data_IF_137855300269
#
_entry.id   IF_137855300269
#
_cell.length_a   1.000
_cell.length_b   1.000
_cell.length_c   1.000
_cell.angle_alpha   90.00
_cell.angle_beta   90.00
_cell.angle_gamma   90.00
#
_symmetry.space_group_name_H-M   'P 1'
#
loop_
_entity.id
_entity.type
_entity.pdbx_description
1 polymer ?
#
# COMPACT_ATOMS: atom_id res chain seq x y z
N UNK A 1 14.95 -1.67 19.26
CA UNK A 1 13.73 -2.59 18.36
C UNK A 1 13.91 -1.27 17.39
N UNK A 2 13.68 -1.82 16.14
CA UNK A 2 13.47 -0.58 14.93
C UNK A 2 12.41 -0.55 14.49
N UNK A 3 11.54 0.53 15.04
CA UNK A 3 9.96 0.67 14.75
C UNK A 3 9.51 1.32 13.29
N UNK A 4 8.94 0.38 12.52
CA UNK A 4 8.96 1.30 11.17
C UNK A 4 8.47 3.14 11.05
N UNK A 5 9.41 3.30 9.96
CA UNK A 5 8.72 4.92 9.31
C UNK A 5 8.12 4.88 8.07
N UNK A 6 8.12 6.11 8.06
CA UNK A 6 7.01 6.45 6.46
C UNK A 6 8.15 5.97 5.71
N UNK A 7 8.98 6.65 5.57
CA UNK A 7 9.67 6.16 4.59
C UNK A 7 9.95 4.61 3.85
N UNK A 8 9.62 3.47 5.02
CA UNK A 8 9.83 2.37 5.22
C UNK A 8 8.54 1.82 4.64
N UNK A 9 7.13 2.37 4.96
CA UNK A 9 5.89 2.10 4.61
C UNK A 9 5.54 2.72 2.99
N UNK A 10 5.85 3.83 2.38
CA UNK A 10 6.13 4.13 1.00
C UNK A 10 6.83 3.29 -0.04
N UNK A 11 8.00 2.82 0.64
CA UNK A 11 9.46 1.79 0.11
C UNK A 11 8.68 0.72 -0.60
N UNK A 12 7.31 0.42 0.26
CA UNK A 12 6.57 -1.17 0.40
C UNK A 12 5.30 -0.81 -0.33
N UNK A 13 4.80 0.26 -0.63
CA UNK A 13 3.77 0.16 -0.79
C UNK A 13 3.11 1.31 -1.74
N UNK A 14 4.18 2.13 -2.08
CA UNK A 14 3.98 3.27 -3.09
C UNK A 14 2.92 4.62 -2.22
N UNK A 15 2.31 5.15 -3.42
CA UNK A 15 1.40 6.55 -3.05
C UNK A 15 0.55 5.55 -2.47
N UNK A 16 0.21 5.96 -1.07
CA UNK A 16 -1.36 5.44 0.01
C UNK A 16 -1.40 6.75 0.53
N UNK A 17 -2.79 6.31 1.14
CA UNK A 17 -3.55 7.75 2.00
C UNK A 17 -3.14 7.89 2.75
N UNK A 18 -2.28 9.62 3.22
CA UNK A 18 -1.86 9.62 4.73
C UNK A 18 -2.41 8.91 6.00
N UNK A 19 -3.93 8.89 6.46
CA UNK A 19 -4.26 8.31 7.30
C UNK A 19 -4.21 6.89 7.33
N UNK A 20 -3.57 6.45 5.66
CA UNK A 20 -3.46 4.52 6.29
C UNK A 20 -1.67 4.44 6.35
N UNK A 21 -0.79 5.11 6.20
CA UNK A 21 -0.19 5.67 6.41
C UNK A 21 -0.03 5.57 8.04
N UNK A 22 -0.05 6.82 8.88
CA UNK A 22 -0.21 7.02 10.06
C UNK A 22 -0.87 6.06 10.79
N UNK A 23 -1.61 5.32 11.06
CA UNK A 23 -2.60 4.09 11.09
C UNK A 23 -1.46 3.16 11.21
N UNK A 24 -0.70 2.94 10.00
CA UNK A 24 0.10 1.51 9.88
C UNK A 24 1.44 2.01 11.27
N UNK A 25 1.78 3.04 11.21
CA UNK A 25 3.19 3.55 12.54
C UNK A 25 2.59 3.68 13.45
N UNK A 26 0.98 3.73 13.86
CA UNK A 26 0.19 3.77 15.12
C UNK A 26 0.36 1.81 15.57
N UNK A 27 0.62 1.26 14.86
CA UNK A 27 0.73 -0.01 14.52
C UNK A 27 1.99 -0.91 16.15
N UNK A 28 3.07 0.41 15.71
CA UNK A 28 4.19 -0.15 16.57
C UNK A 28 4.79 -1.29 15.64
N UNK A 29 4.25 -1.97 14.77
CA UNK A 29 4.62 -2.82 13.97
C UNK A 29 6.52 -2.60 13.63
N UNK A 30 7.30 -3.50 13.71
CA UNK A 30 8.84 -3.85 13.03
C UNK A 30 8.62 -3.61 11.16
N UNK A 31 9.97 -3.25 10.42
CA UNK A 31 9.89 -3.10 9.13
C UNK A 31 9.56 -4.68 8.57
N UNK A 32 9.89 -5.56 9.75
CA UNK A 32 10.21 -6.84 8.94
C UNK A 32 8.43 -7.78 9.27
N UNK A 33 7.57 -7.31 10.16
CA UNK A 33 6.36 -7.65 9.94
C UNK A 33 5.31 -7.02 8.76
N UNK A 34 5.58 -5.66 8.58
CA UNK A 34 4.94 -4.65 8.01
C UNK A 34 5.21 -5.66 6.15
N UNK A 35 6.50 -6.01 5.54
CA UNK A 35 7.09 -6.37 4.27
C UNK A 35 6.33 -8.04 4.81
N UNK A 36 6.33 -9.10 5.53
CA UNK A 36 5.13 -9.93 6.23
C UNK A 36 3.62 -9.67 5.50
N UNK A 37 3.35 -8.49 5.87
CA UNK A 37 2.17 -8.45 5.90
C UNK A 37 2.07 -8.11 4.52
N UNK A 38 2.53 -7.04 3.75
CA UNK A 38 2.65 -6.87 2.48
C UNK A 38 2.58 -7.91 1.30
N UNK A 39 3.31 -9.28 1.83
CA UNK A 39 3.51 -10.22 0.94
C UNK A 39 2.29 -11.25 1.26
N UNK A 40 1.41 -11.16 2.02
CA UNK A 40 0.40 -12.00 2.77
C UNK A 40 -0.85 -11.16 1.73
N UNK A 41 -0.91 -10.01 1.49
CA UNK A 41 -1.86 -9.29 0.77
C UNK A 41 -1.42 -9.33 -0.73
N UNK A 42 -0.59 -10.08 -1.19
CA UNK A 42 -0.29 -9.82 -2.70
C UNK A 42 0.23 -11.25 -2.58
N UNK A 43 0.34 -11.90 -2.11
CA UNK A 43 0.48 -13.65 -2.27
C UNK A 43 -1.19 -14.54 -2.44
N UNK A 44 -1.09 -15.49 -2.50
CA UNK A 44 -2.05 -16.54 -2.53
C UNK A 44 -2.61 -16.58 -1.07
N UNK A 45 -1.83 -16.63 -0.08
CA UNK A 45 -2.26 -16.73 1.48
C UNK A 45 -3.23 -15.75 1.76
N UNK A 46 -3.33 -14.51 1.16
CA UNK A 46 -4.81 -13.48 1.61
C UNK A 46 -6.09 -14.23 1.35
N UNK A 47 -6.34 -15.47 0.36
CA UNK A 47 -7.77 -15.92 0.27
C UNK A 47 -7.89 -17.04 1.21
N UNK A 48 -6.91 -17.33 2.08
CA UNK A 48 -7.56 -18.33 3.00
C UNK A 48 -7.47 -17.66 4.39
N UNK A 49 -8.70 -17.54 5.14
CA UNK A 49 -9.04 -17.36 6.10
C UNK A 49 -8.20 -17.97 7.26
N UNK A 50 -7.79 -19.03 6.52
CA UNK A 50 -7.29 -20.02 7.94
C UNK A 50 -6.14 -19.47 8.27
N UNK A 51 -5.26 -19.25 7.25
CA UNK A 51 -3.87 -18.32 7.18
C UNK A 51 -3.62 -17.15 7.75
N UNK A 52 -5.25 -16.59 7.71
CA UNK A 52 -5.37 -14.80 8.62
C UNK A 52 -5.68 -14.96 9.86
N UNK A 53 -6.39 -15.96 10.45
CA UNK A 53 -6.84 -16.29 11.57
C UNK A 53 -5.50 -16.71 12.51
N UNK A 54 -4.39 -17.36 11.98
CA UNK A 54 -3.25 -17.67 12.61
C UNK A 54 -2.29 -16.61 12.83
N UNK A 55 -2.51 -15.70 12.47
CA UNK A 55 -1.74 -14.08 12.51
C UNK A 55 -1.83 -13.48 13.81
N UNK A 56 -0.69 -13.10 13.92
CA UNK A 56 -0.91 -12.01 15.31
C UNK A 56 -2.10 -10.86 15.22
N UNK A 57 -2.79 -10.31 16.56
CA UNK A 57 -3.46 -9.52 15.92
C UNK A 57 -3.09 -8.25 15.49
N UNK A 58 -2.11 -7.90 15.70
CA UNK A 58 -1.08 -6.68 15.29
C UNK A 58 -0.83 -7.12 13.53
N UNK A 59 -0.46 -8.54 13.53
CA UNK A 59 -0.42 -8.68 12.13
C UNK A 59 -1.74 -8.77 10.70
N UNK A 60 -2.64 -9.17 11.80
CA UNK A 60 -3.85 -9.11 10.79
C UNK A 60 -4.43 -7.72 10.93
N UNK A 61 -4.38 -6.46 11.58
CA UNK A 61 -4.20 -5.57 11.37
C UNK A 61 -3.44 -4.73 10.51
N UNK A 62 -2.55 -4.67 10.17
CA UNK A 62 -1.68 -4.66 9.22
C UNK A 62 -1.89 -5.18 7.92
N UNK A 63 -2.66 -6.06 7.97
CA UNK A 63 -2.97 -7.07 6.33
C UNK A 63 -4.35 -6.40 6.00
N UNK A 64 -4.84 -5.75 7.42
CA UNK A 64 -6.60 -5.20 7.00
C UNK A 64 -5.95 -3.56 6.43
N UNK A 65 -5.46 -2.92 6.71
CA UNK A 65 -4.77 -1.60 6.43
C UNK A 65 -4.09 -1.51 5.31
N UNK A 66 -3.46 -2.43 4.99
CA UNK A 66 -3.24 -2.22 3.61
C UNK A 66 -3.36 -2.76 2.65
N UNK A 67 -4.78 -3.88 2.79
CA UNK A 67 -5.70 -4.26 1.91
C UNK A 67 -7.27 -3.25 1.92
N UNK A 68 -6.72 -2.54 2.44
CA UNK A 68 -8.02 -0.91 2.63
C UNK A 68 -7.03 0.07 1.43
N UNK A 69 -5.93 0.01 1.79
CA UNK A 69 -5.03 1.35 1.05
C UNK A 69 -4.76 1.12 0.15
N UNK A 70 -4.54 -0.41 -0.57
CA UNK A 70 -4.06 -0.67 -1.84
C UNK A 70 -5.47 -0.88 -2.72
N UNK A 71 -6.18 -1.17 -1.86
CA UNK A 71 -7.69 -1.12 -2.86
C UNK A 71 -7.70 0.48 -3.25
N UNK A 72 -7.57 1.56 -2.35
CA UNK A 72 -7.76 2.78 -2.93
C UNK A 72 -6.86 3.33 -3.83
N UNK A 73 -5.64 2.90 -3.97
CA UNK A 73 -4.79 3.10 -4.82
C UNK A 73 -5.01 2.39 -6.39
N UNK A 74 -5.41 1.33 -5.96
CA UNK A 74 -6.51 0.75 -7.56
C UNK A 74 -7.92 1.17 -8.31
N UNK A 75 -8.58 2.06 -7.17
CA UNK A 75 -9.39 2.83 -7.53
C UNK A 75 -9.11 4.58 -8.22
N UNK A 76 -8.01 4.52 -7.73
CA UNK A 76 -7.32 6.07 -8.41
C UNK A 76 -6.57 5.96 -10.22
N UNK A 77 -7.88 6.22 -11.02
CA UNK A 77 -7.23 6.53 -12.58
C UNK A 77 -6.01 7.72 -12.50
N UNK A 78 -5.10 6.67 -12.47
CA UNK A 78 -3.60 7.14 -13.08
C UNK A 78 -4.10 8.77 -14.19
N UNK A 79 -4.14 9.96 -13.89
CA UNK A 79 -3.99 11.14 -14.82
C UNK A 79 -3.51 10.68 -16.11
N UNK A 80 -4.13 10.31 -16.92
CA UNK A 80 -3.62 10.23 -18.07
C UNK A 80 -3.04 11.39 -18.45
N UNK A 81 -1.62 11.46 -18.87
CA UNK A 81 -0.79 12.35 -19.41
C UNK A 81 -1.30 13.05 -20.50
N UNK A 82 -2.30 14.19 -20.90
CA UNK A 82 -3.46 14.78 -21.96
C UNK A 82 -1.67 15.19 -22.70
N UNK A 83 -0.79 14.29 -23.27
CA UNK A 83 0.12 14.87 -24.13
C UNK A 83 -0.29 14.73 -25.50
N UNK A 84 -1.17 15.55 -25.89
CA UNK A 84 -1.57 15.94 -27.32
C UNK A 84 -2.28 17.14 -26.95
N UNK A 85 -1.18 18.37 -26.68
CA UNK A 85 -1.78 19.64 -27.27
C UNK A 85 -0.19 20.76 -27.35
N UNK A 86 0.17 19.86 -28.51
CA UNK A 86 1.60 20.08 -29.16
C UNK A 86 0.98 19.62 -30.92
N UNK A 87 0.05 19.96 -31.73
CA UNK A 87 0.04 20.49 -32.71
C UNK A 87 0.89 22.17 -32.85
N UNK A 88 1.83 22.65 -32.84
CA UNK A 88 2.44 22.97 -33.80
C UNK A 88 1.60 23.89 -34.85
N UNK A 89 0.86 24.99 -35.05
CA UNK A 89 2.09 25.66 -35.17
C UNK A 89 3.14 25.52 -36.20
N UNK A 90 3.11 24.80 -37.40
CA UNK A 90 3.82 25.54 -38.42
C UNK A 90 3.11 25.11 -40.04
N UNK A 91 3.25 26.03 -40.93
CA UNK A 91 2.88 25.85 -42.79
C UNK A 91 1.74 25.82 -42.62
N UNK A 92 0.71 26.69 -43.56
CA UNK A 92 1.15 27.30 -44.88
C UNK A 92 0.25 28.94 -44.97
#
# INVERSE_FOLDING_TARGET
MNVIRERDVAAVVGRVDRLIVEELLRTGATQLELRCAYAFVKGPANASARAYDVLSRRMQRLVDLLTVGLVDTADTPLPVASREERGRYRAA
#
